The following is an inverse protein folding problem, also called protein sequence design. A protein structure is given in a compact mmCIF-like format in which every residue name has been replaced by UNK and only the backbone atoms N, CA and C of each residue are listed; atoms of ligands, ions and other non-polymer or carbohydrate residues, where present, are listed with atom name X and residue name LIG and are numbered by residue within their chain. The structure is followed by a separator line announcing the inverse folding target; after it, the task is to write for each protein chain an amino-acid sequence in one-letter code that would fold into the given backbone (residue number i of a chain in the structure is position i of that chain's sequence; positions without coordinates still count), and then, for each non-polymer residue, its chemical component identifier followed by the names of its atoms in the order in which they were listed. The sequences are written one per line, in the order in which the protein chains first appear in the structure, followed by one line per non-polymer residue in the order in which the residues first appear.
data_IF_502991626049
#
_entry.id   IF_502991626049
#
_cell.length_a   1.000
_cell.length_b   1.000
_cell.length_c   1.000
_cell.angle_alpha   90.00
_cell.angle_beta   90.00
_cell.angle_gamma   90.00
#
_symmetry.space_group_name_H-M   'P 1'
#
loop_
_entity.id
_entity.type
_entity.pdbx_description
1 polymer ?
#
# COMPACT_ATOMS: atom_id res chain seq x y z
N UNK A 1 -19.11 20.02 13.78
CA UNK A 1 -18.09 20.13 13.18
C UNK A 1 -17.96 19.70 11.55
N UNK A 2 -18.16 20.57 10.69
CA UNK A 2 -18.31 19.87 9.36
C UNK A 2 -17.48 19.02 8.71
N UNK A 3 -17.31 17.67 8.40
CA UNK A 3 -16.67 16.33 8.14
C UNK A 3 -16.31 17.32 6.66
N UNK A 4 -15.32 17.28 6.69
CA UNK A 4 -14.49 17.95 5.47
C UNK A 4 -14.02 16.78 4.67
N UNK A 5 -14.67 16.28 3.43
CA UNK A 5 -14.70 15.68 2.63
C UNK A 5 -13.13 15.20 1.45
N UNK A 6 -13.16 14.12 1.46
CA UNK A 6 -11.86 13.89 0.39
C UNK A 6 -12.52 12.86 -0.95
N UNK A 7 -12.33 13.71 -1.96
CA UNK A 7 -12.59 13.26 -3.00
C UNK A 7 -11.05 12.33 -3.53
N UNK A 8 -11.49 11.61 -3.32
CA UNK A 8 -10.04 10.51 -3.62
C UNK A 8 -9.37 10.67 -5.10
N UNK A 9 -10.36 10.70 -5.66
CA UNK A 9 -9.83 11.01 -7.59
C UNK A 9 -9.12 11.92 -7.71
N UNK A 10 -8.90 13.05 -6.98
CA UNK A 10 -8.46 14.21 -6.97
C UNK A 10 -7.00 14.13 -6.09
N UNK A 11 -6.56 13.34 -5.04
CA UNK A 11 -5.69 13.18 -4.68
C UNK A 11 -4.28 12.31 -5.50
N UNK A 12 -3.35 13.34 -5.46
CA UNK A 12 -2.32 13.27 -6.00
C UNK A 12 -0.97 13.45 -5.33
N UNK A 13 0.34 13.03 -5.23
CA UNK A 13 1.47 13.61 -4.49
C UNK A 13 2.13 14.38 -4.37
N UNK A 14 1.94 14.83 -5.39
CA UNK A 14 1.56 16.48 -5.46
C UNK A 14 0.75 17.24 -4.19
N UNK A 15 -0.65 17.03 -4.39
CA UNK A 15 -1.33 17.59 -3.49
C UNK A 15 -1.21 16.82 -2.28
N UNK A 16 -0.44 16.29 -2.21
CA UNK A 16 -0.25 15.72 -0.38
C UNK A 16 0.61 16.60 -0.33
N UNK A 17 2.12 16.58 -1.13
CA UNK A 17 3.18 17.63 -0.49
C UNK A 17 2.95 19.05 -0.38
N UNK A 18 1.75 19.37 -1.02
CA UNK A 18 1.31 20.85 -1.19
C UNK A 18 0.46 20.96 -0.09
N UNK A 19 0.27 20.02 0.82
CA UNK A 19 -0.58 19.72 2.03
C UNK A 19 -1.82 20.78 1.74
N UNK A 20 -2.41 20.26 0.91
CA UNK A 20 -3.83 20.65 0.23
C UNK A 20 -4.97 20.40 1.07
N UNK A 21 -4.34 18.65 1.59
CA UNK A 21 -5.93 17.95 2.56
C UNK A 21 -5.58 18.42 4.09
N UNK A 22 -4.75 18.88 4.95
CA UNK A 22 -4.19 19.83 5.74
C UNK A 22 -5.15 19.82 6.72
N UNK A 23 -5.94 20.19 6.63
CA UNK A 23 -7.30 20.73 7.60
C UNK A 23 -8.55 19.48 7.02
N UNK A 24 -8.57 18.56 5.88
CA UNK A 24 -9.33 17.56 6.14
C UNK A 24 -9.09 15.89 6.94
N UNK A 25 -7.28 16.19 6.96
CA UNK A 25 -6.18 14.59 6.98
C UNK A 25 -5.42 14.94 7.31
N UNK A 26 -5.63 15.93 8.79
CA UNK A 26 -4.54 16.09 9.66
C UNK A 26 -3.50 14.68 9.82
N UNK A 27 -4.27 13.69 10.49
CA UNK A 27 -3.92 12.27 10.78
C UNK A 27 -2.38 11.98 10.22
N UNK A 28 -2.65 12.44 8.58
CA UNK A 28 -1.82 12.10 7.81
C UNK A 28 -0.35 12.68 7.49
N UNK A 29 -1.11 13.95 7.94
CA UNK A 29 0.87 14.85 8.22
C UNK A 29 1.07 14.58 9.62
N UNK A 30 0.56 14.02 10.82
CA UNK A 30 1.43 14.14 11.85
C UNK A 30 1.97 12.32 11.65
N UNK A 31 2.34 11.96 10.82
CA UNK A 31 3.33 11.33 10.67
C UNK A 31 4.79 11.71 10.59
N UNK A 32 4.40 13.04 10.33
CA UNK A 32 6.01 13.98 10.11
C UNK A 32 6.67 13.56 11.26
N UNK A 33 5.95 13.31 12.51
CA UNK A 33 6.80 12.73 13.84
C UNK A 33 7.46 11.76 13.91
N UNK A 34 7.00 10.83 12.90
CA UNK A 34 7.75 9.58 12.90
C UNK A 34 9.10 9.61 11.75
N UNK A 35 9.94 8.91 12.45
CA UNK A 35 11.37 8.80 11.36
C UNK A 35 11.44 7.32 11.49
N UNK A 36 11.69 6.13 11.06
CA UNK A 36 11.89 5.10 10.70
C UNK A 36 13.81 4.24 10.21
N UNK A 37 14.39 3.55 10.91
CA UNK A 37 15.46 3.61 10.84
C UNK A 37 16.02 2.07 11.10
N UNK A 38 15.99 1.33 10.06
CA UNK A 38 16.25 -0.21 10.02
C UNK A 38 16.39 -0.76 8.55
N UNK A 39 16.36 -1.69 8.06
CA UNK A 39 16.52 -2.52 7.00
C UNK A 39 15.95 -1.95 5.63
N UNK A 40 14.78 -1.26 5.87
CA UNK A 40 14.43 -0.92 4.38
C UNK A 40 13.96 0.66 4.69
N UNK A 41 14.75 0.87 5.83
CA UNK A 41 14.70 3.15 5.54
C UNK A 41 15.84 3.40 6.68
N UNK A 42 16.23 4.21 6.07
CA UNK A 42 17.80 4.67 6.54
C UNK A 42 17.59 6.17 6.91
N UNK A 43 16.87 6.42 8.17
CA UNK A 43 16.47 7.30 8.76
C UNK A 43 15.44 8.32 8.28
N UNK A 44 14.55 7.55 7.37
CA UNK A 44 13.49 7.80 6.25
C UNK A 44 12.29 8.63 7.28
N UNK A 45 11.60 9.65 6.96
CA UNK A 45 10.92 10.45 7.77
C UNK A 45 9.48 9.80 7.15
N UNK A 46 8.56 8.77 8.02
CA UNK A 46 6.79 8.43 7.71
C UNK A 46 6.35 8.87 6.39
N UNK A 47 5.88 10.83 7.02
CA UNK A 47 5.32 11.15 5.80
C UNK A 47 5.75 11.44 4.14
N UNK A 48 7.29 11.70 4.59
CA UNK A 48 8.00 11.37 3.05
C UNK A 48 7.53 9.85 2.40
N UNK A 49 8.01 9.15 3.12
CA UNK A 49 7.85 7.97 2.92
C UNK A 49 5.89 7.71 2.31
N UNK A 50 5.02 8.21 3.01
CA UNK A 50 4.22 7.65 2.31
C UNK A 50 3.39 8.28 1.22
N UNK A 51 4.09 9.50 1.12
CA UNK A 51 3.62 10.48 0.03
C UNK A 51 4.58 9.55 -1.36
N UNK A 52 5.97 9.32 -0.75
CA UNK A 52 6.60 8.61 -1.54
C UNK A 52 5.77 7.52 -2.26
N UNK A 53 5.19 6.62 -1.53
CA UNK A 53 4.58 5.32 -2.01
C UNK A 53 3.20 5.52 -2.95
N UNK A 54 2.46 6.81 -2.63
CA UNK A 54 1.31 7.71 -3.57
C UNK A 54 2.18 7.94 -4.65
N UNK A 55 3.46 8.39 -4.53
CA UNK A 55 3.45 8.77 -5.94
C UNK A 55 4.19 7.48 -7.19
N UNK A 56 4.64 6.26 -6.06
CA UNK A 56 4.97 4.82 -7.12
C UNK A 56 3.82 4.49 -7.31
N UNK A 57 2.55 4.53 -6.55
CA UNK A 57 1.31 3.95 -7.04
C UNK A 57 0.54 4.58 -8.41
N UNK A 58 0.50 6.24 -8.77
CA UNK A 58 0.12 7.46 -9.57
C UNK A 58 1.37 6.41 -11.15
N UNK A 59 2.33 6.19 -10.44
CA UNK A 59 3.59 5.18 -11.58
C UNK A 59 3.43 3.94 -12.46
N UNK A 60 2.70 2.93 -10.82
CA UNK A 60 2.15 1.99 -11.17
C UNK A 60 0.82 1.58 -11.93
N UNK A 61 -0.18 2.67 -11.67
CA UNK A 61 -1.38 2.54 -12.08
C UNK A 61 -1.36 2.87 -13.69
N UNK A 62 -0.46 3.29 -14.52
CA UNK A 62 -0.15 3.82 -16.14
C UNK A 62 -0.13 2.69 -16.31
N UNK A 63 0.36 1.24 -15.99
CA UNK A 63 0.49 0.09 -16.66
C UNK A 63 1.68 -0.09 -17.74
N UNK A 64 3.16 0.58 -17.50
CA UNK A 64 3.56 1.04 -18.66
C UNK A 64 4.71 -0.85 -18.76
N UNK A 65 4.05 -1.50 -17.94
CA UNK A 65 5.16 -2.55 -18.26
C UNK A 65 4.44 -4.08 -18.68
N UNK A 66 3.34 -3.72 -18.60
CA UNK A 66 2.67 -4.73 -19.08
C UNK A 66 2.09 -4.83 -20.72
N UNK A 67 1.87 -5.51 -21.04
CA UNK A 67 1.01 -5.75 -22.90
C UNK A 67 -0.28 -5.65 -22.61
N UNK A 68 -0.74 -4.59 -24.00
CA UNK A 68 -1.79 -4.31 -24.15
C UNK A 68 -3.09 -4.59 -23.47
N UNK A 69 -3.04 -6.89 -23.44
CA UNK A 69 -4.01 -7.18 -23.45
C UNK A 69 -4.39 -7.46 -21.65
N UNK A 70 -3.06 -7.74 -21.15
CA UNK A 70 -2.73 -7.71 -19.34
C UNK A 70 -3.59 -6.28 -19.10
N UNK A 71 -2.72 -4.75 -19.51
CA UNK A 71 -3.25 -3.65 -19.19
C UNK A 71 -4.87 -3.74 -18.95
N UNK A 72 -5.23 -4.16 -20.12
CA UNK A 72 -7.18 -4.35 -20.24
C UNK A 72 -7.79 -4.99 -19.47
N UNK A 73 -7.06 -6.11 -19.08
CA UNK A 73 -7.46 -6.95 -17.72
C UNK A 73 -7.13 -6.37 -16.56
N UNK A 74 -6.01 -5.28 -16.59
CA UNK A 74 -6.16 -4.68 -15.08
C UNK A 74 -7.13 -3.74 -14.97
N UNK A 75 -7.03 -2.63 -16.27
CA UNK A 75 -7.89 -2.03 -15.82
C UNK A 75 -9.92 -2.10 -16.02
N UNK A 76 -9.91 -3.28 -16.15
CA UNK A 76 -11.68 -3.60 -16.22
C UNK A 76 -11.63 -4.22 -14.57
N UNK A 77 -10.66 -4.73 -14.13
CA UNK A 77 -10.45 -5.46 -13.09
C UNK A 77 -10.60 -4.40 -11.70
N UNK A 78 -9.63 -3.23 -12.28
CA UNK A 78 -9.73 -2.05 -10.97
C UNK A 78 -10.79 -1.17 -11.58
N UNK A 79 -11.84 -0.85 -12.68
CA UNK A 79 -13.29 -0.71 -12.78
C UNK A 79 -14.05 -1.28 -12.07
N UNK A 80 -14.12 -2.41 -11.52
CA UNK A 80 -14.64 -2.84 -10.23
C UNK A 80 -15.27 -1.71 -9.59
N UNK A 81 -16.68 -2.37 -9.06
CA UNK A 81 -16.79 -1.56 -8.12
C UNK A 81 -17.49 -2.56 -6.59
N UNK A 82 -16.80 -2.29 -5.78
CA UNK A 82 -17.02 -2.94 -4.46
C UNK A 82 -17.65 -1.89 -3.41
N UNK A 83 -19.06 -2.44 -3.09
CA UNK A 83 -19.75 -1.55 -2.09
C UNK A 83 -19.79 -0.13 -3.14
N UNK A 84 -19.58 0.93 -2.64
CA UNK A 84 -20.08 2.39 -3.56
C UNK A 84 -19.17 2.65 -4.04
N UNK A 85 -17.90 2.25 -3.97
CA UNK A 85 -16.16 2.33 -4.79
C UNK A 85 -15.79 1.19 -5.73
N UNK A 86 -14.98 1.96 -6.83
CA UNK A 86 -13.94 1.19 -7.54
C UNK A 86 -13.34 0.38 -6.82
N UNK A 87 -12.23 -0.68 -6.98
CA UNK A 87 -11.27 -1.45 -6.65
C UNK A 87 -10.09 -0.47 -6.66
N UNK A 88 -9.95 0.38 -7.53
CA UNK A 88 -8.78 2.08 -7.62
C UNK A 88 -8.78 2.97 -6.73
N UNK A 89 -10.15 3.28 -6.40
CA UNK A 89 -10.59 4.58 -5.43
C UNK A 89 -9.75 3.74 -4.04
N UNK A 90 -10.56 2.20 -3.38
CA UNK A 90 -10.28 1.80 -2.35
C UNK A 90 -8.77 1.38 -2.30
N UNK A 91 -8.24 0.88 -3.68
CA UNK A 91 -6.51 0.81 -3.68
C UNK A 91 -6.15 2.14 -2.77
N UNK A 92 -6.35 3.43 -3.40
CA UNK A 92 -5.91 4.75 -3.04
C UNK A 92 -6.26 5.11 -2.41
N UNK A 93 -7.49 4.66 -1.08
CA UNK A 93 -7.40 4.86 0.00
C UNK A 93 -6.43 3.97 0.91
N UNK A 94 -6.62 2.81 0.73
CA UNK A 94 -5.78 1.96 1.74
C UNK A 94 -4.21 2.23 1.23
N UNK A 95 -3.64 3.48 0.16
CA UNK A 95 -2.54 3.19 -0.19
C UNK A 95 -2.40 4.82 1.08
N UNK A 96 -2.82 5.29 1.16
CA UNK A 96 -2.88 6.60 2.07
C UNK A 96 -3.16 6.02 3.48
N UNK A 97 -3.77 5.25 4.14
CA UNK A 97 -3.83 4.44 5.27
C UNK A 97 -3.48 3.73 5.80
N UNK A 98 -2.40 3.05 4.94
CA UNK A 98 -1.55 1.46 5.02
C UNK A 98 -0.79 1.77 6.68
N UNK A 99 0.13 3.19 6.55
CA UNK A 99 0.93 3.45 7.32
C UNK A 99 0.73 4.47 8.68
N UNK A 100 -1.12 4.46 8.56
CA UNK A 100 -1.41 5.91 9.04
C UNK A 100 -0.87 5.79 11.09
N UNK A 101 -0.74 4.62 11.24
CA UNK A 101 -0.83 4.48 12.62
C UNK A 101 0.76 3.92 13.07
N UNK A 102 1.57 3.95 12.27
CA UNK A 102 3.27 4.29 12.78
C UNK A 102 3.78 5.34 13.95
N UNK A 103 2.84 6.15 13.83
CA UNK A 103 2.85 7.35 14.87
C UNK A 103 2.44 6.75 16.61
N UNK A 104 1.71 5.92 16.47
CA UNK A 104 1.04 4.64 17.57
C UNK A 104 2.34 3.78 18.15
N UNK A 105 3.14 3.28 17.15
CA UNK A 105 3.47 2.14 17.68
C UNK A 105 5.16 2.16 17.76
N UNK A 106 5.70 3.52 17.41
CA UNK A 106 6.90 4.06 17.47
C UNK A 106 8.00 3.35 18.55
N UNK A 107 8.81 2.49 18.30
CA UNK A 107 9.83 1.88 19.38
C UNK A 107 11.16 2.41 18.69
N UNK A 108 11.68 3.04 19.68
CA UNK A 108 13.14 3.46 19.58
C UNK A 108 13.95 2.50 20.17
N UNK A 109 15.14 1.77 19.88
CA UNK A 109 16.48 1.08 20.34
C UNK A 109 17.75 1.91 21.00
N UNK A 110 17.89 1.73 21.76
CA UNK A 110 19.54 2.40 22.56
C UNK A 110 20.28 2.52 21.18
N UNK A 111 20.14 1.52 20.37
CA UNK A 111 21.21 1.40 18.83
C UNK A 111 21.11 2.45 18.04
N UNK A 112 19.86 3.64 17.85
CA UNK A 112 19.59 3.86 16.98
C UNK A 112 18.71 3.39 16.05
N UNK A 113 18.17 2.39 16.27
CA UNK A 113 17.24 2.10 15.54
C UNK A 113 15.97 1.94 15.85
N UNK A 114 14.77 2.13 14.75
CA UNK A 114 13.63 2.34 15.15
C UNK A 114 12.33 1.78 14.29
N UNK A 115 11.74 1.21 14.81
CA UNK A 115 10.37 0.55 13.59
C UNK A 115 9.36 0.71 14.13
N UNK A 116 8.14 0.10 13.91
CA UNK A 116 6.31 0.37 14.16
C UNK A 116 5.44 -1.01 14.28
N UNK A 117 6.05 -1.50 15.54
CA UNK A 117 5.95 -3.10 15.44
C UNK A 117 3.67 -2.87 15.56
N UNK A 118 3.47 -3.47 14.79
CA UNK A 118 1.94 -4.00 14.78
C UNK A 118 0.87 -2.68 14.49
N UNK A 119 1.56 -2.12 13.54
CA UNK A 119 0.69 -0.87 13.10
C UNK A 119 0.02 -1.38 12.20
N UNK A 120 -0.02 -2.04 11.24
CA UNK A 120 -1.18 -2.76 10.54
C UNK A 120 -2.65 -3.21 10.96
N UNK A 121 -2.08 -3.36 11.93
CA UNK A 121 -3.22 -4.00 13.15
C UNK A 121 -4.17 -2.62 13.42
N UNK A 122 -3.11 -1.65 13.80
CA UNK A 122 -4.07 -0.62 14.55
C UNK A 122 -4.41 0.40 13.38
N UNK A 123 -3.86 0.38 12.15
CA UNK A 123 -4.35 1.34 11.40
C UNK A 123 -4.94 0.44 10.71
N UNK A 124 -5.25 -0.60 10.88
CA UNK A 124 -7.16 -1.53 10.00
C UNK A 124 -7.83 -1.51 11.06
N UNK A 125 -7.86 -1.12 12.41
CA UNK A 125 -8.62 -1.10 13.34
C UNK A 125 -9.25 0.89 13.36
N UNK A 126 -8.94 1.65 12.85
CA UNK A 126 -8.93 3.17 12.47
C UNK A 126 -9.68 3.20 11.26
N UNK A 127 -9.54 2.53 10.01
CA UNK A 127 -9.85 2.48 9.00
C UNK A 127 -11.57 3.23 8.75
N UNK A 128 -12.38 2.62 9.85
CA UNK A 128 -13.74 3.32 10.31
C UNK A 128 -14.08 4.96 10.51
N UNK A 129 -12.68 5.04 11.22
CA UNK A 129 -12.71 6.26 11.60
C UNK A 129 -12.47 7.58 10.08
N UNK A 130 -11.80 6.98 9.19
CA UNK A 130 -11.86 7.99 8.33
C UNK A 130 -12.82 7.56 6.47
N UNK A 131 -14.02 6.49 7.07
CA UNK A 131 -14.79 5.87 6.13
C UNK A 131 -15.74 7.05 5.53
N UNK A 132 -16.14 7.58 6.63
CA UNK A 132 -16.76 9.32 5.96
C UNK A 132 -16.28 10.32 5.32
N UNK A 133 -15.22 10.45 5.67
CA UNK A 133 -14.35 11.35 4.69
C UNK A 133 -13.84 10.98 3.61
N UNK A 134 -13.62 9.65 3.41
CA UNK A 134 -13.52 9.05 1.93
C UNK A 134 -14.92 8.43 1.34
N UNK A 135 -16.24 8.85 1.84
CA UNK A 135 -17.32 8.13 1.26
C UNK A 135 -17.09 6.64 1.35
N UNK A 136 -16.97 6.24 1.80
CA UNK A 136 -16.80 4.46 2.00
C UNK A 136 -17.79 4.11 2.49
N UNK A 137 -18.89 3.24 2.05
CA UNK A 137 -19.81 2.12 2.61
C UNK A 137 -18.49 1.57 3.30
N UNK A 138 -19.87 0.42 4.15
CA UNK A 138 -19.32 -0.77 4.89
C UNK A 138 -18.28 -1.61 3.98
N UNK A 139 -18.98 -1.92 3.05
CA UNK A 139 -18.58 -3.21 1.96
C UNK A 139 -17.06 -2.55 1.41
N UNK A 140 -16.93 -1.18 0.88
CA UNK A 140 -15.42 -0.61 0.76
C UNK A 140 -14.88 -0.42 1.86
N UNK A 141 -15.32 -0.17 3.12
CA UNK A 141 -14.25 -0.02 4.14
C UNK A 141 -14.09 -1.39 4.33
N UNK A 142 -14.43 -2.55 4.45
CA UNK A 142 -13.85 -3.83 4.64
C UNK A 142 -13.09 -3.81 3.97
N UNK A 143 -12.92 -3.63 2.51
CA UNK A 143 -11.87 -3.92 1.63
C UNK A 143 -10.31 -2.92 2.07
N UNK A 144 -10.83 -1.26 2.31
CA UNK A 144 -9.77 -0.91 2.53
C UNK A 144 -9.29 -1.16 4.55
N UNK A 145 -10.11 -1.78 4.96
CA UNK A 145 -9.66 -2.12 6.17
C UNK A 145 -8.57 -3.20 5.94
N UNK A 146 -8.87 -4.56 5.04
CA UNK A 146 -8.10 -6.11 4.96
C UNK A 146 -7.02 -5.44 4.51
N UNK A 147 -7.04 -4.29 3.06
CA UNK A 147 -6.18 -4.08 2.39
C UNK A 147 -4.65 -3.69 3.52
N UNK A 148 -4.92 -2.65 4.00
CA UNK A 148 -4.33 -2.01 5.32
C UNK A 148 -3.96 -3.18 6.48
N UNK A 149 -4.85 -3.90 6.84
CA UNK A 149 -4.02 -5.00 7.65
C UNK A 149 -3.25 -5.89 7.07
N UNK A 150 -3.49 -6.03 5.69
CA UNK A 150 -2.09 -7.50 4.82
C UNK A 150 -1.61 -6.34 3.94
N UNK A 151 -0.99 -5.09 4.34
CA UNK A 151 -0.15 -5.04 3.41
C UNK A 151 1.25 -5.42 3.57
N UNK A 152 1.93 -5.64 4.98
CA UNK A 152 2.95 -6.04 4.93
C UNK A 152 3.10 -7.09 4.65
N UNK A 153 1.98 -8.02 5.10
CA UNK A 153 1.98 -10.09 4.91
C UNK A 153 2.01 -9.82 3.12
N UNK A 154 2.30 -9.67 2.06
CA UNK A 154 3.39 -9.28 0.85
C UNK A 154 4.36 -9.63 0.92
N UNK A 155 5.22 -8.30 1.98
CA UNK A 155 6.43 -8.81 1.70
C UNK A 155 6.86 -9.98 2.82
N UNK A 156 6.47 -10.56 3.85
CA UNK A 156 6.59 -11.23 4.22
C UNK A 156 6.50 -12.77 3.33
N UNK A 157 5.65 -12.78 2.12
CA UNK A 157 5.55 -13.75 1.34
C UNK A 157 7.01 -13.82 0.15
N UNK A 158 7.22 -12.43 0.23
CA UNK A 158 8.04 -12.08 -0.72
C UNK A 158 9.56 -13.00 -0.28
N UNK A 159 9.91 -12.70 1.10
CA UNK A 159 10.79 -13.30 1.78
C UNK A 159 10.75 -14.49 1.52
N UNK A 160 9.47 -15.12 2.33
CA UNK A 160 9.27 -16.63 2.20
C UNK A 160 9.61 -17.15 0.71
N UNK A 161 9.84 -16.64 -0.65
CA UNK A 161 9.60 -17.09 -2.01
C UNK A 161 11.09 -17.06 -1.63
N UNK A 162 11.97 -16.24 -1.80
CA UNK A 162 12.94 -16.01 -1.75
C UNK A 162 13.84 -16.86 -0.83
N UNK A 163 13.79 -16.82 0.40
CA UNK A 163 13.99 -17.83 1.18
C UNK A 163 14.24 -19.52 0.24
N UNK A 164 13.14 -20.11 -0.12
CA UNK A 164 12.59 -21.32 0.05
C UNK A 164 12.29 -21.65 -2.05
N UNK A 165 12.58 -20.41 -2.32
CA UNK A 165 12.73 -20.86 -4.27
C UNK A 165 11.40 -21.85 -4.55
N UNK A 166 10.31 -21.27 -3.88
CA UNK A 166 9.11 -22.32 -4.42
C UNK A 166 7.70 -20.90 -4.37
N UNK A 167 8.09 -20.24 -5.34
CA UNK A 167 6.80 -19.09 -5.90
C UNK A 167 5.51 -20.30 -5.87
N UNK A 168 5.15 -20.82 -6.45
CA UNK A 168 3.96 -20.84 -6.81
C UNK A 168 3.17 -21.60 -5.21
N UNK A 169 4.06 -22.40 -4.21
CA UNK A 169 3.22 -22.75 -3.28
C UNK A 169 3.24 -21.71 -2.41
N UNK A 170 3.90 -20.29 -2.12
CA UNK A 170 3.63 -18.95 -1.19
C UNK A 170 2.57 -18.08 -1.88
N UNK A 171 2.54 -17.81 -3.37
CA UNK A 171 1.69 -17.54 -4.07
C UNK A 171 0.44 -17.89 -3.61
N UNK A 172 0.02 -19.50 -4.04
CA UNK A 172 -0.81 -20.47 -3.13
C UNK A 172 -1.62 -19.78 -2.08
N UNK A 173 -0.56 -19.53 -0.94
CA UNK A 173 -0.92 -19.26 0.56
C UNK A 173 -0.87 -17.85 0.27
N UNK A 174 -0.61 -16.99 -0.10
CA UNK A 174 -0.93 -15.57 -0.17
C UNK A 174 -2.26 -15.60 -1.01
N UNK A 175 -2.45 -15.98 -1.89
CA UNK A 175 -4.03 -15.81 -2.70
C UNK A 175 -4.66 -16.58 -1.65
N UNK A 176 -4.73 -17.74 -0.88
CA UNK A 176 -5.78 -18.54 -0.14
C UNK A 176 -5.56 -17.58 1.21
N UNK A 177 -5.21 -16.84 1.81
CA UNK A 177 -5.10 -16.09 2.43
C UNK A 177 -5.86 -14.58 2.52
N UNK A 178 -5.69 -13.85 1.60
CA UNK A 178 -5.90 -12.25 1.21
C UNK A 178 -6.95 -12.05 0.12
N UNK A 179 -7.30 -13.57 -0.52
CA UNK A 179 -8.51 -13.95 -1.53
C UNK A 179 -8.27 -12.46 -2.37
N UNK A 180 -9.65 -11.70 -2.39
CA UNK A 180 -9.87 -10.92 -3.69
C UNK A 180 -9.76 -9.66 -3.57
N UNK A 181 -8.33 -9.38 -2.32
CA UNK A 181 -7.95 -7.77 -2.25
C UNK A 181 -6.40 -8.45 -2.86
N UNK A 182 -5.83 -9.81 -3.57
CA UNK A 182 -4.45 -9.87 -3.84
C UNK A 182 -3.91 -8.99 -4.83
N UNK A 183 -4.90 -8.91 -5.83
CA UNK A 183 -4.17 -7.95 -7.01
C UNK A 183 -3.78 -6.35 -6.41
N UNK A 184 -4.27 -5.81 -5.66
CA UNK A 184 -4.53 -4.73 -4.79
C UNK A 184 -3.06 -4.45 -4.25
N UNK A 185 -3.10 -5.58 -3.09
CA UNK A 185 -1.90 -6.04 -2.37
C UNK A 185 -0.73 -5.78 -2.98
N UNK A 186 -0.73 -6.22 -4.50
CA UNK A 186 0.41 -6.64 -5.34
C UNK A 186 0.72 -5.13 -5.63
N UNK A 187 -0.11 -4.28 -6.13
CA UNK A 187 -0.17 -2.95 -6.76
C UNK A 187 0.83 -2.40 -5.77
N UNK A 188 -0.04 -2.56 -4.53
CA UNK A 188 0.55 -1.63 -2.87
C UNK A 188 1.48 -1.83 -3.11
N UNK A 189 2.33 -2.94 -2.89
CA UNK A 189 3.88 -3.59 -2.48
C UNK A 189 4.46 -2.83 -3.43
N UNK A 190 4.38 -2.86 -4.93
CA UNK A 190 5.45 -2.26 -5.65
C UNK A 190 5.41 -1.17 -5.77
N UNK A 191 4.38 -0.03 -5.27
CA UNK A 191 4.19 1.30 -4.95
C UNK A 191 4.79 1.58 -3.67
N UNK A 192 5.02 0.66 -2.69
CA UNK A 192 5.66 0.57 -1.58
C UNK A 192 6.93 0.64 -1.56
N UNK A 193 7.56 -0.35 -2.14
CA UNK A 193 9.19 -0.90 -2.93
C UNK A 193 9.53 1.03 -3.48
N UNK A 194 8.79 1.32 -4.16
CA UNK A 194 9.61 2.91 -4.71
C UNK A 194 9.26 4.14 -3.96
N UNK A 195 8.82 3.64 -2.44
CA UNK A 195 8.77 4.50 -1.46
C UNK A 195 9.77 4.54 -0.45
N UNK A 196 10.07 3.02 -0.34
CA UNK A 196 11.20 3.16 0.76
C UNK A 196 12.97 3.03 0.11
N UNK A 197 13.75 2.79 1.12
CA UNK A 197 15.34 3.22 0.97
C UNK A 197 15.96 2.34 0.22
N UNK A 198 15.38 0.84 0.04
CA UNK A 198 15.89 -0.35 -0.22
C UNK A 198 16.11 -0.60 -1.70
N UNK A 199 15.73 0.47 -2.63
CA UNK A 199 16.60 0.40 -3.97
C UNK A 199 17.77 1.09 -4.02
N UNK A 200 18.01 1.88 -3.13
CA UNK A 200 19.54 2.93 -2.90
C UNK A 200 20.19 1.74 -2.05
N UNK A 201 19.76 1.26 -0.57
CA UNK A 201 20.62 0.40 -0.02
C UNK A 201 20.87 -1.14 -0.14
N UNK A 202 19.92 -1.91 -0.79
CA UNK A 202 19.52 -3.02 -1.25
C UNK A 202 19.33 -3.23 -2.66
N UNK A 203 20.35 -2.65 -3.90
CA UNK A 203 19.34 -3.13 -5.46
C UNK A 203 19.39 -4.23 -5.98
N UNK A 204 20.03 -5.38 -5.37
CA UNK A 204 19.66 -6.63 -5.90
C UNK A 204 18.08 -7.26 -5.09
N UNK A 205 18.20 -7.19 -3.90
CA UNK A 205 17.04 -7.18 -2.90
C UNK A 205 15.74 -6.56 -3.85
N UNK A 206 16.11 -5.54 -3.90
CA UNK A 206 14.99 -4.65 -4.39
C UNK A 206 14.23 -4.82 -5.91
N UNK A 207 15.47 -5.55 -6.49
CA UNK A 207 14.86 -6.15 -8.13
C UNK A 207 14.84 -7.75 -8.05
N UNK A 208 15.40 -8.02 -7.10
CA UNK A 208 14.10 -9.47 -7.36
C UNK A 208 12.82 -9.40 -6.42
N UNK A 209 12.73 -8.83 -6.05
CA UNK A 209 10.97 -8.49 -5.06
C UNK A 209 10.39 -7.83 -6.41
N UNK A 210 10.71 -6.62 -7.15
CA UNK A 210 10.08 -5.75 -8.53
C UNK A 210 9.88 -7.24 -9.40
N UNK A 211 10.73 -7.84 -9.48
CA UNK A 211 10.45 -9.47 -10.36
C UNK A 211 9.50 -10.31 -10.00
N UNK A 212 9.75 -10.44 -8.93
CA UNK A 212 8.33 -11.17 -8.29
C UNK A 212 7.14 -10.85 -8.13
N UNK A 213 6.86 -9.36 -7.82
CA UNK A 213 5.34 -8.91 -8.11
C UNK A 213 5.28 -9.11 -9.64
N UNK A 214 5.74 -8.55 -10.30
CA UNK A 214 5.51 -8.52 -11.99
C UNK A 214 5.24 -10.14 -12.13
N UNK A 215 5.73 -10.96 -11.76
CA UNK A 215 5.22 -12.34 -11.79
C UNK A 215 4.01 -12.81 -11.35
N UNK A 216 3.67 -12.29 -10.43
CA UNK A 216 2.60 -12.73 -9.52
C UNK A 216 1.45 -11.63 -10.02
N UNK A 217 1.93 -10.95 -10.09
CA UNK A 217 0.74 -9.79 -10.65
C UNK A 217 -0.07 -10.31 -12.31
N UNK A 218 1.10 -10.94 -13.11
CA UNK A 218 1.03 -11.30 -14.55
C UNK A 218 0.53 -12.62 -14.31
N UNK A 219 0.39 -13.70 -13.08
CA UNK A 219 0.09 -15.11 -13.12
C UNK A 219 -1.44 -14.78 -12.80
N UNK A 220 -1.55 -13.91 -11.89
CA UNK A 220 -3.13 -13.53 -11.51
C UNK A 220 -3.84 -12.81 -12.41
N UNK A 221 -3.65 -11.98 -13.31
CA UNK A 221 -4.16 -11.59 -14.89
C UNK A 221 -4.39 -12.84 -15.57
N UNK A 222 -3.88 -14.00 -15.83
CA UNK A 222 -4.73 -14.61 -16.22
C UNK A 222 -6.30 -15.84 -15.65
N UNK A 223 -5.88 -15.61 -14.44
CA UNK A 223 -6.96 -16.01 -13.89
C UNK A 223 -8.65 -15.11 -13.57
N UNK A 224 -8.33 -13.61 -13.28
CA UNK A 224 -9.37 -12.91 -13.55
C UNK A 224 -9.62 -12.11 -14.85
N UNK A 225 -9.34 -12.96 -16.09
CA UNK A 225 -9.75 -12.61 -17.01
C UNK A 225 -11.31 -13.61 -17.95
#
# INVERSE_FOLDING_TARGET
MTTLFIDISRVTSKSLRDKVFLASFPEYYDLVSVTENGPWHSNQNVLDHVIGVYAGLEKVLRFNDLKIGQKDTLKRYLSGVVGNQTRQNILKVATLLHDIAKSDTLVKSPDGTAWCPGHELIAAGRVKNFAERFHLDTKSESYVERMVRYHGFISEILNLIIANQDNEKYLRIFKETVKDIAIELILLMQADLQGCDLEKSDRKGYNDRIALLDWMLKTLLKEVN
#
